data_IF_023321125890
#
_entry.id   IF_023321125890
#
_cell.length_a   1.000
_cell.length_b   1.000
_cell.length_c   1.000
_cell.angle_alpha   90.00
_cell.angle_beta   90.00
_cell.angle_gamma   90.00
#
_symmetry.space_group_name_H-M   'P 1'
#
loop_
_entity.id
_entity.type
_entity.pdbx_description
1 polymer ?
#
# COMPACT_ATOMS: atom_id res chain seq x y z
N UNK A 1 -18.29 -15.50 13.71
CA UNK A 1 -19.08 -14.26 13.65
C UNK A 1 -18.99 -13.81 12.64
N UNK A 2 -20.40 -13.21 12.04
CA UNK A 2 -21.16 -12.58 10.67
C UNK A 2 -20.53 -11.28 11.28
N UNK A 3 -19.48 -11.12 10.38
CA UNK A 3 -18.56 -9.36 10.52
C UNK A 3 -19.64 -8.48 9.26
N UNK A 4 -20.10 -7.11 9.30
CA UNK A 4 -20.48 -6.59 8.57
C UNK A 4 -20.20 -6.35 7.55
N UNK A 5 -20.57 -6.39 6.30
CA UNK A 5 -20.51 -5.66 4.97
C UNK A 5 -19.81 -4.97 4.53
N UNK A 6 -20.65 -4.11 5.11
CA UNK A 6 -20.03 -2.40 5.29
C UNK A 6 -18.76 -2.30 5.83
N UNK A 7 -18.32 -3.06 6.35
CA UNK A 7 -16.47 -2.94 7.28
C UNK A 7 -16.24 -3.36 5.66
N UNK A 8 -16.70 -4.51 5.02
CA UNK A 8 -15.35 -5.55 3.90
C UNK A 8 -14.99 -4.24 2.90
N UNK A 9 -16.59 -3.67 2.53
CA UNK A 9 -16.77 -2.34 1.97
C UNK A 9 -15.53 -1.27 1.94
N UNK A 10 -15.69 -0.95 2.97
CA UNK A 10 -14.78 0.50 3.35
C UNK A 10 -13.42 0.32 3.11
N UNK A 11 -13.33 -1.45 3.60
CA UNK A 11 -11.87 -1.57 3.62
C UNK A 11 -11.56 -1.50 2.38
N UNK A 12 -12.09 -2.42 1.38
CA UNK A 12 -11.57 -2.47 0.47
C UNK A 12 -11.59 -0.43 -0.56
N UNK A 13 -12.20 0.02 -0.35
CA UNK A 13 -12.06 1.54 -0.65
C UNK A 13 -10.67 1.78 -0.24
N UNK A 14 -10.33 1.60 0.64
CA UNK A 14 -8.83 2.02 1.27
C UNK A 14 -7.89 1.82 1.40
N UNK A 15 -7.96 0.09 0.64
CA UNK A 15 -6.71 -1.00 0.48
C UNK A 15 -5.78 -0.37 -0.18
N UNK A 16 -6.10 0.15 -1.17
CA UNK A 16 -4.41 1.13 -1.83
C UNK A 16 -3.59 1.86 -0.93
N UNK A 17 -4.71 2.84 0.04
CA UNK A 17 -3.61 3.69 0.65
C UNK A 17 -3.24 3.05 1.74
N UNK A 18 -4.10 1.94 2.48
CA UNK A 18 -3.05 1.17 3.14
C UNK A 18 -1.49 0.62 3.02
N UNK A 19 -2.16 -0.16 1.61
CA UNK A 19 -0.97 -1.04 1.22
C UNK A 19 -0.06 -0.05 0.76
N UNK A 20 -0.31 1.51 0.04
CA UNK A 20 0.83 2.36 -0.05
C UNK A 20 1.46 3.33 1.69
N UNK A 21 0.82 2.90 2.16
CA UNK A 21 0.68 4.16 2.89
C UNK A 21 0.49 4.91 3.70
N UNK A 22 -0.41 5.71 2.74
CA UNK A 22 -0.91 6.73 2.71
C UNK A 22 -2.46 6.92 3.24
N UNK A 23 -2.62 6.16 4.55
CA UNK A 23 -3.47 6.09 5.22
C UNK A 23 -2.94 7.00 6.56
N UNK A 24 -4.25 7.38 6.86
CA UNK A 24 -4.13 8.29 8.65
C UNK A 24 -4.27 7.01 9.42
N UNK A 25 -3.97 7.38 10.35
CA UNK A 25 -3.47 6.82 12.02
C UNK A 25 -5.03 5.97 12.30
N UNK A 26 -5.89 7.06 12.38
CA UNK A 26 -6.96 6.25 12.84
C UNK A 26 -7.64 6.00 12.13
N UNK A 27 -7.95 5.69 10.42
CA UNK A 27 -8.23 4.75 9.86
C UNK A 27 -7.09 3.60 9.23
N UNK A 28 -5.77 3.91 9.76
CA UNK A 28 -5.18 2.48 9.95
C UNK A 28 -6.03 1.42 11.11
N UNK A 29 -5.52 1.81 11.87
CA UNK A 29 -5.90 1.28 13.12
C UNK A 29 -7.25 0.87 13.22
N UNK A 30 -8.34 0.90 12.19
CA UNK A 30 -10.16 0.71 12.30
C UNK A 30 -9.74 -0.87 10.38
N UNK A 31 -8.89 -0.39 10.01
CA UNK A 31 -8.62 -1.96 8.95
C UNK A 31 -8.05 -2.73 9.74
N UNK A 32 -6.45 -2.03 10.74
CA UNK A 32 -6.02 -3.47 11.38
C UNK A 32 -7.32 -4.23 11.86
N UNK A 33 -8.12 -3.47 13.37
CA UNK A 33 -9.03 -4.43 13.66
C UNK A 33 -9.93 -5.08 12.69
N UNK A 34 -10.05 -4.51 11.69
CA UNK A 34 -11.25 -5.39 10.61
C UNK A 34 -10.64 -6.72 10.17
N UNK A 35 -8.82 -6.47 9.98
CA UNK A 35 -8.58 -7.86 9.17
C UNK A 35 -8.45 -9.15 10.51
N UNK A 36 -8.16 -8.64 11.57
CA UNK A 36 -7.99 -9.35 12.79
C UNK A 36 -9.13 -10.32 12.85
N UNK A 37 -10.34 -9.71 12.19
CA UNK A 37 -11.87 -10.62 12.64
C UNK A 37 -12.15 -10.55 11.18
N UNK A 38 -11.54 -10.56 9.82
CA UNK A 38 -12.27 -10.96 8.88
C UNK A 38 -11.32 -11.38 7.95
N UNK A 39 -11.06 -12.59 7.77
CA UNK A 39 -10.25 -14.08 6.98
C UNK A 39 -10.85 -13.47 5.41
N UNK A 40 -11.62 -12.94 5.11
CA UNK A 40 -11.84 -12.79 3.93
C UNK A 40 -11.04 -11.39 3.48
N UNK A 41 -11.10 -10.21 3.77
CA UNK A 41 -10.08 -9.53 3.40
C UNK A 41 -8.79 -9.49 4.03
N UNK A 42 -8.05 -9.81 4.79
CA UNK A 42 -6.67 -10.69 4.70
C UNK A 42 -6.51 -11.40 3.25
N UNK A 43 -7.12 -12.38 3.10
CA UNK A 43 -6.96 -12.62 1.70
C UNK A 43 -7.00 -12.02 1.18
N UNK A 44 -7.69 -11.26 0.59
CA UNK A 44 -7.77 -10.43 -0.37
C UNK A 44 -6.49 -9.20 -0.03
N UNK A 45 -5.95 -8.55 1.15
CA UNK A 45 -4.75 -8.29 1.07
C UNK A 45 -3.57 -8.26 0.80
N UNK A 46 -3.26 -9.70 0.91
CA UNK A 46 -2.47 -10.51 0.59
C UNK A 46 -2.23 -10.64 -0.64
N UNK A 47 -3.34 -10.86 -1.77
CA UNK A 47 -3.78 -11.30 -3.23
C UNK A 47 -2.71 -9.81 -3.80
N UNK A 48 -3.44 -8.46 -3.13
CA UNK A 48 -3.33 -7.22 -3.64
C UNK A 48 -1.34 -6.83 -3.45
N UNK A 49 -1.33 -6.94 -2.27
CA UNK A 49 0.17 -7.12 -1.93
C UNK A 49 1.08 -7.80 -2.30
N UNK A 50 0.64 -9.27 -3.04
CA UNK A 50 1.53 -10.24 -3.68
C UNK A 50 1.68 -9.41 -5.46
N UNK A 51 0.40 -9.22 -5.71
CA UNK A 51 0.68 -8.81 -6.84
C UNK A 51 1.34 -7.26 -7.14
N UNK A 52 1.04 -6.38 -6.28
CA UNK A 52 1.93 -5.15 -6.38
C UNK A 52 3.40 -5.71 -6.23
N UNK A 53 3.73 -6.39 -5.56
CA UNK A 53 5.18 -7.41 -5.14
C UNK A 53 5.70 -7.84 -6.65
N UNK A 54 4.49 -8.40 -7.51
CA UNK A 54 4.89 -8.85 -8.71
C UNK A 54 5.04 -8.34 -9.49
N UNK A 55 4.12 -6.86 -10.29
CA UNK A 55 4.16 -5.41 -10.82
C UNK A 55 5.44 -5.34 -10.70
N UNK A 56 6.02 -4.73 -9.78
CA UNK A 56 6.62 -3.97 -9.35
C UNK A 56 8.40 -4.85 -9.55
N UNK A 57 8.12 -6.26 -9.35
CA UNK A 57 9.50 -7.12 -9.98
C UNK A 57 9.13 -7.34 -11.49
N UNK A 58 8.56 -6.79 -12.04
CA UNK A 58 8.61 -7.33 -13.82
C UNK A 58 8.50 -5.58 -14.33
N UNK A 59 8.07 -4.91 -13.96
CA UNK A 59 7.78 -3.88 -14.69
C UNK A 59 8.69 -2.18 -13.73
N UNK A 60 9.59 -2.70 -13.21
CA UNK A 60 10.48 -2.02 -12.64
C UNK A 60 11.67 -1.80 -13.85
N UNK A 61 11.69 -0.83 -14.43
CA UNK A 61 12.77 0.15 -15.00
C UNK A 61 14.07 0.75 -13.99
N UNK A 62 15.18 0.31 -14.16
CA UNK A 62 16.38 0.75 -13.48
C UNK A 62 16.17 2.05 -14.10
N UNK A 63 16.10 3.62 -13.10
CA UNK A 63 16.70 4.96 -13.68
C UNK A 63 17.85 4.77 -14.12
N UNK A 64 18.27 5.79 -14.99
CA UNK A 64 19.58 6.04 -15.47
C UNK A 64 20.45 6.70 -14.53
N UNK A 65 21.79 6.49 -14.52
CA UNK A 65 22.50 6.64 -13.16
C UNK A 65 22.98 7.96 -13.44
N UNK A 66 22.98 8.89 -14.60
CA UNK A 66 22.95 10.28 -14.54
C UNK A 66 21.54 10.82 -13.87
N UNK A 67 20.49 10.46 -14.39
CA UNK A 67 18.88 11.14 -14.12
C UNK A 67 19.29 10.94 -12.14
N UNK A 68 20.01 9.35 -12.02
CA UNK A 68 20.05 9.75 -10.33
C UNK A 68 21.06 10.79 -9.85
N UNK A 69 22.25 10.81 -10.23
CA UNK A 69 23.18 11.34 -10.00
C UNK A 69 22.59 13.20 -9.81
N UNK A 70 22.33 13.48 -10.78
CA UNK A 70 21.44 14.93 -10.68
C UNK A 70 20.40 14.80 -9.77
N UNK A 71 19.52 13.95 -9.80
CA UNK A 71 18.87 14.22 -8.51
C UNK A 71 19.27 14.74 -7.24
N UNK A 72 20.32 13.70 -6.88
CA UNK A 72 21.41 14.12 -5.43
C UNK A 72 22.10 15.42 -5.18
N UNK A 73 22.44 15.58 -6.56
CA UNK A 73 23.14 17.19 -6.63
C UNK A 73 21.75 18.23 -6.54
N UNK A 74 20.80 18.09 -6.47
CA UNK A 74 19.69 19.34 -6.58
C UNK A 74 19.15 18.90 -5.71
N UNK A 75 18.97 17.92 -5.21
CA UNK A 75 18.59 17.67 -3.60
C UNK A 75 19.36 18.65 -2.02
N UNK A 76 20.94 17.85 -2.57
CA UNK A 76 21.91 18.58 -1.90
C UNK A 76 21.86 19.56 -1.60
N UNK A 77 21.49 20.67 -2.76
CA UNK A 77 21.50 22.31 -3.18
C UNK A 77 20.09 22.76 -2.28
N UNK A 78 19.07 22.15 -1.98
CA UNK A 78 17.60 22.38 -1.62
C UNK A 78 17.47 22.46 -0.02
N UNK A 79 18.79 21.62 0.79
CA UNK A 79 19.15 21.45 1.95
C UNK A 79 20.14 22.39 2.59
#
# INVERSE_FOLDING_TARGET
>A
MEHPKADCRSFLARLYLYLDGEIDELSKADIDRHLELCTGCERHLVFERDLKALVRKKCSEQPDAILIERLRVEIQRRL
#
